data_IF_084648197646
#
_entry.id   IF_084648197646
#
_cell.length_a   1.000
_cell.length_b   1.000
_cell.length_c   1.000
_cell.angle_alpha   90.00
_cell.angle_beta   90.00
_cell.angle_gamma   90.00
#
_symmetry.space_group_name_H-M   'P 1'
#
loop_
_entity.id
_entity.type
_entity.pdbx_description
1 polymer ?
#
# COMPACT_ATOMS: atom_id res chain seq x y z
N UNK A 1 8.26 -17.43 -3.73
CA UNK A 1 7.86 -16.04 -4.54
C UNK A 1 7.24 -15.01 -3.73
N UNK A 2 8.09 -14.22 -3.54
CA UNK A 2 8.08 -13.01 -2.68
C UNK A 2 6.97 -12.45 -2.86
N UNK A 3 6.12 -12.01 -1.69
CA UNK A 3 5.10 -11.22 -1.62
C UNK A 3 5.45 -9.60 -2.04
N UNK A 4 4.86 -9.46 -3.19
CA UNK A 4 5.03 -8.24 -3.70
C UNK A 4 3.90 -6.95 -3.84
N UNK A 5 4.10 -5.75 -3.30
CA UNK A 5 3.00 -4.77 -3.19
C UNK A 5 3.48 -3.76 -4.79
N UNK A 6 2.86 -3.52 -5.50
CA UNK A 6 3.12 -2.38 -6.04
C UNK A 6 1.94 -1.08 -6.39
N UNK A 7 2.52 -0.10 -5.76
CA UNK A 7 1.73 1.44 -5.94
C UNK A 7 1.83 2.18 -7.22
N UNK A 8 1.23 2.45 -8.54
CA UNK A 8 1.66 2.90 -9.82
C UNK A 8 0.74 4.16 -9.55
N UNK A 9 0.25 4.17 -8.66
CA UNK A 9 -0.72 5.50 -8.46
C UNK A 9 -0.98 6.09 -7.24
N UNK A 10 -0.98 7.43 -6.66
CA UNK A 10 -1.16 7.84 -5.13
C UNK A 10 -1.18 9.48 -5.40
N UNK A 11 -1.64 10.09 -5.81
CA UNK A 11 -2.58 11.02 -5.94
C UNK A 11 -2.67 11.28 -4.93
N UNK A 12 -2.75 12.06 -3.69
CA UNK A 12 -3.17 12.78 -2.55
C UNK A 12 -1.84 11.54 -1.53
N UNK A 13 -2.74 10.55 -0.56
CA UNK A 13 -2.06 9.81 0.23
C UNK A 13 -2.58 8.18 0.28
N UNK A 14 -1.80 7.02 0.43
CA UNK A 14 -2.26 5.56 0.39
C UNK A 14 -1.90 5.00 1.39
N UNK A 15 -2.74 4.67 2.68
CA UNK A 15 -1.93 3.85 3.69
C UNK A 15 -2.36 2.20 3.56
N UNK A 16 -1.41 1.76 3.76
CA UNK A 16 -1.22 -0.21 3.83
C UNK A 16 -1.19 -0.80 4.80
N UNK A 17 -2.08 -1.19 5.42
CA UNK A 17 -1.97 -1.97 6.02
C UNK A 17 -2.18 -3.74 6.33
N UNK A 18 -1.35 -4.35 7.15
CA UNK A 18 -1.38 -5.63 7.09
C UNK A 18 -2.21 -6.23 8.10
N UNK A 19 -3.53 -6.74 8.24
CA UNK A 19 -4.30 -6.84 9.18
C UNK A 19 -3.85 -8.30 9.23
N UNK A 20 -4.05 -9.07 10.81
CA UNK A 20 -4.19 -10.20 10.90
C UNK A 20 -5.20 -9.93 12.54
N UNK A 21 -6.09 -11.17 13.30
CA UNK A 21 -6.23 -11.22 14.21
C UNK A 21 -5.33 -11.36 15.66
N UNK A 22 -5.71 -10.18 16.42
CA UNK A 22 -4.50 -10.04 17.08
C UNK A 22 -3.08 -9.67 17.84
N UNK A 23 -2.64 -9.19 16.11
CA UNK A 23 -1.94 -8.44 15.97
C UNK A 23 -2.17 -7.73 14.18
N UNK A 24 -1.49 -6.61 14.29
CA UNK A 24 -1.62 -5.22 13.05
C UNK A 24 -0.67 -4.53 12.53
N UNK A 25 -0.54 -4.20 11.58
CA UNK A 25 1.06 -3.38 10.77
C UNK A 25 0.46 -2.57 10.02
N UNK A 26 1.39 -1.45 10.43
CA UNK A 26 1.33 -0.51 8.79
C UNK A 26 2.68 -1.07 8.27
N UNK A 27 2.33 -1.11 6.67
CA UNK A 27 3.08 -1.44 6.03
C UNK A 27 3.31 -0.24 4.95
N UNK A 28 2.87 0.73 4.56
CA UNK A 28 3.15 2.10 3.84
C UNK A 28 2.14 2.81 4.43
N UNK A 29 3.08 4.17 4.22
CA UNK A 29 1.72 5.62 4.19
C UNK A 29 2.97 6.25 3.12
N UNK A 30 2.60 6.48 2.06
CA UNK A 30 2.73 6.87 1.09
C UNK A 30 2.23 8.16 0.24
N UNK A 31 3.04 9.71 0.74
CA UNK A 31 1.94 10.64 -0.13
C UNK A 31 2.34 11.19 -1.74
N UNK A 32 1.48 11.07 -2.61
CA UNK A 32 1.93 11.89 -3.81
C UNK A 32 1.18 12.81 -4.43
N UNK A 33 1.57 13.85 -5.51
CA UNK A 33 0.71 14.86 -5.41
C UNK A 33 0.83 15.50 -6.97
N UNK A 34 0.21 16.56 -7.51
CA UNK A 34 0.57 16.84 -8.96
C UNK A 34 1.08 16.18 -9.79
N UNK A 35 0.23 15.26 -9.87
CA UNK A 35 0.10 14.11 -11.11
C UNK A 35 1.57 13.76 -11.12
N UNK A 36 2.57 13.82 -10.27
CA UNK A 36 3.91 12.76 -9.92
C UNK A 36 3.66 11.37 -9.97
N UNK A 37 4.48 11.20 -11.25
CA UNK A 37 4.74 9.83 -11.41
C UNK A 37 5.05 9.02 -9.82
N UNK A 38 4.49 7.99 -10.14
CA UNK A 38 4.69 6.83 -8.88
C UNK A 38 5.07 5.51 -9.35
N UNK A 39 5.80 4.66 -8.87
CA UNK A 39 6.45 3.56 -9.60
C UNK A 39 7.26 3.12 -8.14
N UNK A 40 6.49 2.49 -7.23
CA UNK A 40 6.87 2.45 -6.04
C UNK A 40 6.63 0.25 -5.91
N UNK A 41 7.81 -0.10 -5.42
CA UNK A 41 7.38 -2.06 -5.28
C UNK A 41 7.69 -1.83 -3.30
N UNK A 42 6.62 -2.35 -3.22
CA UNK A 42 7.53 -3.21 -1.75
C UNK A 42 7.20 -4.54 -1.51
N UNK A 43 8.26 -5.37 -1.21
CA UNK A 43 8.80 -6.82 -0.82
C UNK A 43 8.27 -6.84 0.40
N UNK A 44 7.33 -7.73 0.85
CA UNK A 44 7.27 -8.06 1.92
C UNK A 44 7.35 -9.50 2.54
N UNK A 45 8.61 -9.37 3.23
CA UNK A 45 9.45 -10.56 4.16
C UNK A 45 9.20 -10.60 4.99
N UNK A 46 9.22 -12.33 5.86
CA UNK A 46 9.17 -12.43 7.12
C UNK A 46 10.10 -12.60 7.69
N UNK A 47 10.05 -11.31 8.93
CA UNK A 47 11.19 -11.22 10.08
C UNK A 47 10.88 -10.05 11.21
N UNK A 48 11.70 -9.52 12.04
CA UNK A 48 11.20 -8.41 12.67
C UNK A 48 10.37 -7.59 12.15
N UNK A 49 9.53 -6.69 12.47
CA UNK A 49 8.44 -5.96 11.57
C UNK A 49 9.78 -4.38 11.74
N UNK A 50 9.55 -3.82 10.43
CA UNK A 50 10.27 -2.71 9.66
C UNK A 50 9.25 -1.61 9.40
N UNK A 51 8.65 -1.43 9.24
CA UNK A 51 7.03 -0.66 8.71
C UNK A 51 7.08 0.65 9.75
N UNK A 52 6.42 1.50 9.25
CA UNK A 52 6.26 1.55 7.93
C UNK A 52 7.45 1.96 7.02
N UNK A 53 6.85 1.77 5.99
CA UNK A 53 7.08 2.68 4.25
C UNK A 53 6.79 3.63 4.22
N UNK A 54 7.40 5.26 5.01
CA UNK A 54 7.23 6.75 5.11
C UNK A 54 7.95 6.99 3.59
N UNK A 55 6.72 7.77 2.10
CA UNK A 55 7.54 8.30 1.59
C UNK A 55 6.76 9.66 0.84
N UNK A 56 7.31 10.77 0.88
CA UNK A 56 6.55 11.89 0.89
C UNK A 56 7.19 12.44 -0.81
N UNK A 57 6.19 12.44 -2.03
CA UNK A 57 6.29 12.83 -2.98
C UNK A 57 5.44 13.41 -3.64
N UNK A 58 4.47 14.57 -3.08
CA UNK A 58 3.39 15.50 -3.30
C UNK A 58 4.13 16.06 -4.21
N UNK A 59 5.74 16.85 -3.99
CA UNK A 59 6.04 17.87 -4.91
C UNK A 59 7.32 16.85 -5.83
N UNK A 60 7.74 15.85 -6.05
CA UNK A 60 8.66 14.85 -6.53
C UNK A 60 8.30 13.51 -7.04
N UNK A 61 8.51 13.00 -8.09
CA UNK A 61 8.16 11.49 -8.42
C UNK A 61 8.82 10.35 -7.34
N UNK A 62 7.85 9.30 -7.05
CA UNK A 62 8.24 8.69 -6.24
C UNK A 62 8.90 7.23 -7.43
N UNK A 63 9.83 6.68 -7.35
CA UNK A 63 10.47 5.55 -7.33
C UNK A 63 10.94 4.52 -6.44
N UNK A 64 11.27 3.49 -6.79
CA UNK A 64 12.11 2.45 -6.00
C UNK A 64 11.57 1.03 -5.31
N UNK A 65 12.37 0.59 -5.01
CA UNK A 65 11.93 -1.30 -4.82
C UNK A 65 12.94 -1.47 -2.95
N UNK A 66 11.46 -1.39 -2.27
CA UNK A 66 11.85 -1.47 -0.37
C UNK A 66 11.25 -2.44 -0.22
N UNK A 67 11.54 -3.00 0.96
CA UNK A 67 11.65 -4.20 1.76
C UNK A 67 10.88 -3.51 3.56
N UNK A 68 9.58 -4.39 3.64
CA UNK A 68 9.12 -4.14 4.85
C UNK A 68 9.43 -5.74 5.22
N UNK A 69 9.28 -6.06 6.26
CA UNK A 69 9.29 -6.69 6.91
C UNK A 69 8.17 -7.04 8.04
N UNK A 70 7.40 -8.70 8.50
CA UNK A 70 6.67 -8.75 9.05
C UNK A 70 6.77 -10.16 9.43
N UNK A 71 6.13 -10.24 11.00
CA UNK A 71 6.04 -11.73 11.43
C UNK A 71 5.44 -12.85 10.36
N UNK A 72 6.33 -13.96 10.64
CA UNK A 72 5.49 -14.56 10.18
C UNK A 72 3.73 -15.29 10.15
N UNK A 73 2.91 -14.89 9.15
CA UNK A 73 1.65 -15.01 9.27
C UNK A 73 0.60 -15.26 7.79
N UNK A 74 -0.66 -15.25 8.05
CA UNK A 74 -1.42 -14.71 6.99
C UNK A 74 -2.09 -13.40 7.67
N UNK A 75 -2.18 -12.95 6.49
CA UNK A 75 -2.66 -11.17 6.47
C UNK A 75 -3.47 -11.34 5.43
N UNK A 76 -4.95 -9.96 6.29
CA UNK A 76 -5.29 -9.31 4.83
C UNK A 76 -4.46 -8.31 4.73
N UNK A 77 -4.77 -7.71 3.71
CA UNK A 77 -3.83 -6.55 3.19
C UNK A 77 -4.98 -5.26 3.05
N UNK A 78 -5.54 -4.65 3.84
CA UNK A 78 -6.49 -3.26 3.90
C UNK A 78 -5.59 -2.19 3.39
N UNK A 79 -6.08 -1.32 2.19
CA UNK A 79 -5.64 -0.33 1.78
C UNK A 79 -6.55 0.79 1.81
N UNK A 80 -6.03 2.08 1.98
CA UNK A 80 -7.40 3.33 2.22
C UNK A 80 -6.11 4.32 1.21
N UNK A 81 -6.71 4.91 0.27
CA UNK A 81 -6.13 6.17 -0.53
C UNK A 81 -7.20 7.09 0.01
N UNK A 82 -6.83 8.25 0.37
CA UNK A 82 -6.88 9.05 1.27
C UNK A 82 -7.56 10.41 0.18
N UNK A 83 -8.27 11.15 -0.07
CA UNK A 83 -8.45 12.29 -1.02
C UNK A 83 -8.35 13.57 0.37
N UNK A 84 -7.05 14.46 0.10
CA UNK A 84 -6.81 15.38 0.77
C UNK A 84 -7.77 16.85 -0.09
N UNK A 85 -8.31 16.30 -1.33
CA UNK A 85 -8.91 17.39 -1.82
C UNK A 85 -7.75 17.34 -3.64
N UNK A 86 -8.85 17.93 -4.50
CA UNK A 86 -8.28 17.88 -6.02
C UNK A 86 -8.34 16.66 -6.55
N UNK A 87 -8.20 16.22 -7.70
CA UNK A 87 -8.12 15.33 -9.07
C UNK A 87 -7.58 13.97 -7.75
N UNK A 88 -7.66 12.89 -7.46
CA UNK A 88 -7.17 11.72 -7.46
C UNK A 88 -7.17 10.58 -8.07
N UNK A 89 -5.96 9.59 -7.74
CA UNK A 89 -5.68 8.55 -8.45
C UNK A 89 -5.15 7.82 -8.00
N UNK A 90 -5.36 6.27 -7.92
CA UNK A 90 -4.83 5.14 -7.00
C UNK A 90 -4.93 4.14 -7.62
N UNK A 91 -3.91 3.40 -7.32
CA UNK A 91 -3.34 2.26 -8.15
C UNK A 91 -2.61 1.23 -7.36
N UNK A 92 -3.25 0.22 -6.83
CA UNK A 92 -2.75 -0.53 -5.42
C UNK A 92 -2.78 -1.77 -5.89
N UNK A 93 -1.87 -2.55 -6.18
CA UNK A 93 -1.83 -4.52 -6.86
C UNK A 93 -0.78 -5.05 -5.83
N UNK A 94 -1.10 -6.35 -5.20
CA UNK A 94 -0.42 -7.22 -4.47
C UNK A 94 -0.46 -8.66 -5.08
N UNK A 95 0.88 -9.02 -5.62
CA UNK A 95 1.44 -10.53 -6.33
C UNK A 95 0.87 -9.65 -7.61
N UNK A 96 0.71 -8.78 -8.19
CA UNK A 96 0.35 -8.47 -9.58
C UNK A 96 -1.54 -8.40 -9.85
N UNK A 97 -1.70 -8.91 -8.59
CA UNK A 97 -3.47 -8.73 -9.28
C UNK A 97 -4.31 -7.26 -8.76
N UNK A 98 -4.62 -6.50 -9.08
CA UNK A 98 -5.33 -5.00 -8.68
C UNK A 98 -6.37 -5.69 -7.24
N UNK A 99 -5.80 -4.84 -6.00
CA UNK A 99 -6.65 -5.15 -4.97
C UNK A 99 -8.37 -4.47 -5.35
N UNK A 100 -9.09 -5.44 -4.25
CA UNK A 100 -10.76 -5.30 -4.75
C UNK A 100 -10.72 -4.30 -4.20
N UNK A 101 -11.99 -3.19 -4.41
CA UNK A 101 -12.50 -1.99 -3.80
C UNK A 101 -13.30 -2.77 -3.21
N UNK A 102 -13.60 -2.36 -1.82
CA UNK A 102 -14.87 -2.33 -0.66
C UNK A 102 -15.38 -0.75 -0.27
N UNK A 103 -14.73 0.50 -1.20
CA UNK A 103 -15.49 1.84 -1.04
C UNK A 103 -14.93 2.19 -1.64
N UNK A 104 -15.62 3.32 -2.69
CA UNK A 104 -15.04 4.26 -3.21
C UNK A 104 -15.95 5.83 -3.33
N UNK A 105 -15.15 6.74 -3.24
CA UNK A 105 -15.73 8.09 -2.97
C UNK A 105 -15.17 9.12 -3.49
N UNK A 106 -15.19 9.91 -5.18
CA UNK A 106 -14.54 11.01 -5.40
C UNK A 106 -14.20 11.99 -4.36
N UNK A 107 -14.79 11.98 -3.18
CA UNK A 107 -14.20 13.49 -2.77
C UNK A 107 -13.36 12.91 -1.65
N UNK A 108 -13.54 11.70 -1.09
CA UNK A 108 -13.21 11.15 0.23
C UNK A 108 -11.80 10.42 0.31
N UNK A 109 -11.69 9.53 -1.03
CA UNK A 109 -10.76 8.21 -1.31
C UNK A 109 -11.68 6.96 -1.75
N UNK A 110 -10.47 6.21 -1.20
CA UNK A 110 -11.03 4.71 -1.88
C UNK A 110 -10.79 3.21 -0.45
N UNK A 111 -11.32 2.52 -0.55
CA UNK A 111 -10.82 1.32 0.47
C UNK A 111 -10.85 -0.31 -0.34
N UNK A 112 -9.59 -0.45 -0.11
CA UNK A 112 -9.46 -2.14 -0.14
C UNK A 112 -9.52 -2.73 0.58
N UNK A 113 -9.70 -3.93 0.25
CA UNK A 113 -9.35 -5.58 1.03
C UNK A 113 -8.73 -6.77 0.09
N UNK A 114 -7.67 -6.96 0.65
CA UNK A 114 -7.67 -8.64 -0.54
C UNK A 114 -7.92 -9.31 0.20
N UNK A 115 -8.11 -10.80 -0.11
CA UNK A 115 -8.52 -12.06 0.69
C UNK A 115 -7.12 -12.63 1.09
N UNK A 116 -7.34 -13.32 2.20
CA UNK A 116 -5.86 -13.82 3.22
C UNK A 116 -4.67 -14.25 2.73
N UNK A 117 -3.93 -13.56 2.38
CA UNK A 117 -2.51 -14.33 1.91
C UNK A 117 -1.34 -14.76 2.99
N UNK A 118 -1.22 -15.62 2.71
CA UNK A 118 0.26 -15.77 3.35
C UNK A 118 1.73 -15.45 2.97
N UNK A 119 2.53 -14.97 3.79
CA UNK A 119 3.27 -14.46 3.27
C UNK A 119 4.29 -15.80 3.10
N UNK A 120 4.92 -16.16 1.72
CA UNK A 120 5.79 -17.03 0.97
C UNK A 120 7.33 -16.53 2.06
N UNK A 121 8.12 -17.66 1.64
CA UNK A 121 9.92 -17.16 2.63
C UNK A 121 10.17 -16.93 1.21
#
# INVERSE_FOLDING_TARGET
MANTIHITASDNQVILTAYVWGNSYQIADIKSGNSNPVNVTINLKQGQYTGPLSLDGVDTPLSGTYNVYLAPGQYTLVGTGINWGGPQSFAVSLNGAALKTQYSNPEEGVVWASVPTKLQQ
#
